data_IF_509459384071
#
_entry.id   IF_509459384071
#
_cell.length_a   1.000
_cell.length_b   1.000
_cell.length_c   1.000
_cell.angle_alpha   90.00
_cell.angle_beta   90.00
_cell.angle_gamma   90.00
#
_symmetry.space_group_name_H-M   'P 1'
#
loop_
_entity.id
_entity.type
_entity.pdbx_description
1 polymer ?
#
# COMPACT_ATOMS: atom_id res chain seq x y z
N UNK A 1 2.91 -30.20 -33.96
CA UNK A 1 2.15 -29.09 -33.03
C UNK A 1 3.19 -28.53 -31.60
N UNK A 2 3.76 -27.73 -31.46
CA UNK A 2 4.96 -27.28 -30.34
C UNK A 2 4.44 -26.85 -29.15
N UNK A 3 4.58 -27.64 -28.18
CA UNK A 3 4.42 -27.38 -26.68
C UNK A 3 5.32 -27.06 -25.75
N UNK A 4 5.19 -25.68 -24.72
CA UNK A 4 5.87 -25.31 -23.46
C UNK A 4 5.30 -25.45 -22.88
N UNK A 5 5.54 -26.40 -21.70
CA UNK A 5 4.81 -26.20 -20.22
C UNK A 5 4.88 -25.55 -19.30
N UNK A 6 4.41 -24.10 -19.81
CA UNK A 6 4.33 -23.03 -19.12
C UNK A 6 2.75 -22.46 -19.60
N UNK A 7 2.64 -21.70 -18.46
CA UNK A 7 1.20 -20.79 -18.52
C UNK A 7 1.06 -19.91 -19.69
N UNK A 8 0.37 -20.21 -20.09
CA UNK A 8 0.01 -19.34 -22.08
C UNK A 8 0.11 -17.43 -21.23
N UNK A 9 0.58 -17.06 -22.12
CA UNK A 9 1.09 -15.31 -22.19
C UNK A 9 0.85 -15.38 -23.91
N UNK A 10 0.15 -13.95 -23.66
CA UNK A 10 -0.46 -13.33 -25.00
C UNK A 10 1.15 -12.84 -25.51
N UNK A 11 2.00 -12.22 -24.66
CA UNK A 11 3.18 -11.64 -25.20
C UNK A 11 4.03 -12.46 -26.25
N UNK A 12 4.09 -13.70 -26.01
CA UNK A 12 4.94 -14.48 -27.03
C UNK A 12 4.10 -15.00 -28.39
N UNK A 13 4.75 -14.22 -29.16
CA UNK A 13 4.86 -14.54 -30.64
C UNK A 13 5.71 -15.43 -31.35
N UNK A 14 5.11 -17.13 -32.09
CA UNK A 14 6.05 -17.79 -32.83
C UNK A 14 6.14 -17.54 -33.94
N UNK A 15 7.25 -17.40 -35.00
CA UNK A 15 7.04 -17.23 -36.57
C UNK A 15 8.51 -18.53 -36.87
N UNK A 16 8.08 -18.79 -38.11
CA UNK A 16 8.55 -19.94 -39.10
C UNK A 16 9.85 -19.48 -39.32
N UNK A 17 10.65 -19.88 -40.20
CA UNK A 17 12.00 -19.54 -40.61
C UNK A 17 11.58 -18.35 -41.74
N UNK A 18 10.24 -18.70 -42.53
CA UNK A 18 9.71 -18.16 -43.76
C UNK A 18 9.71 -16.47 -43.27
N UNK A 19 9.11 -16.44 -41.67
CA UNK A 19 8.67 -15.31 -41.35
C UNK A 19 7.24 -14.98 -40.55
N UNK A 20 6.75 -16.43 -41.29
CA UNK A 20 4.80 -16.50 -41.00
C UNK A 20 4.66 -16.61 -39.40
N UNK A 21 3.38 -16.32 -38.71
CA UNK A 21 3.50 -16.27 -38.08
C UNK A 21 2.47 -17.37 -37.33
N UNK A 22 2.60 -18.03 -36.61
CA UNK A 22 2.02 -19.32 -36.21
C UNK A 22 0.86 -18.92 -34.91
N UNK A 23 -0.44 -19.47 -35.33
CA UNK A 23 -1.55 -19.14 -34.43
C UNK A 23 -1.61 -20.12 -33.23
N UNK A 24 -1.52 -19.31 -32.06
CA UNK A 24 -1.29 -19.54 -30.87
C UNK A 24 -2.40 -20.74 -30.16
N UNK A 25 -2.36 -21.98 -29.72
CA UNK A 25 -3.18 -22.43 -28.86
C UNK A 25 -3.20 -22.77 -27.50
N UNK A 26 -4.02 -23.53 -26.83
CA UNK A 26 -3.86 -23.71 -25.36
C UNK A 26 -3.96 -25.37 -25.42
N UNK A 27 -3.37 -25.54 -24.55
CA UNK A 27 -2.97 -27.27 -24.58
C UNK A 27 -3.40 -27.41 -23.28
N UNK A 28 -3.75 -28.98 -22.91
CA UNK A 28 -4.80 -29.27 -21.63
C UNK A 28 -5.12 -27.64 -20.68
N UNK A 29 -5.63 -26.69 -21.20
CA UNK A 29 -6.39 -25.98 -20.41
C UNK A 29 -5.69 -25.04 -20.24
N UNK A 30 -4.05 -24.85 -20.04
CA UNK A 30 -3.07 -23.84 -19.25
C UNK A 30 -2.20 -23.54 -19.78
N UNK A 31 -1.62 -24.54 -20.49
CA UNK A 31 -0.26 -24.55 -21.31
C UNK A 31 -0.53 -24.06 -22.41
N UNK A 32 1.08 -23.26 -23.04
CA UNK A 32 1.30 -22.50 -24.01
C UNK A 32 1.85 -23.60 -25.39
N UNK A 33 0.93 -23.31 -26.67
CA UNK A 33 1.12 -23.71 -28.06
C UNK A 33 1.22 -23.56 -29.13
N UNK A 34 1.70 -24.08 -29.90
CA UNK A 34 1.45 -23.56 -31.17
C UNK A 34 1.60 -24.06 -32.88
N UNK A 35 -0.02 -23.94 -33.67
CA UNK A 35 0.05 -24.57 -34.94
C UNK A 35 1.00 -24.78 -35.53
N UNK A 36 1.85 -25.84 -35.65
CA UNK A 36 3.17 -25.62 -37.27
C UNK A 36 2.36 -26.75 -38.27
N UNK A 37 3.02 -25.79 -39.65
CA UNK A 37 2.64 -25.83 -40.63
C UNK A 37 2.80 -27.13 -40.97
N UNK A 38 2.27 -27.97 -42.14
CA UNK A 38 2.90 -29.25 -42.58
C UNK A 38 3.83 -28.82 -43.88
N UNK A 39 5.22 -29.55 -43.56
CA UNK A 39 6.22 -29.14 -44.51
C UNK A 39 7.47 -29.30 -43.68
N UNK A 40 8.76 -28.51 -44.16
CA UNK A 40 9.50 -28.08 -43.18
C UNK A 40 9.70 -26.63 -43.07
N UNK A 41 9.12 -26.78 -42.13
CA UNK A 41 8.87 -24.84 -41.27
C UNK A 41 10.15 -24.26 -41.09
N UNK A 42 11.63 -24.94 -41.38
CA UNK A 42 12.82 -24.56 -41.34
C UNK A 42 12.59 -23.92 -39.26
N UNK A 43 13.58 -23.27 -39.00
CA UNK A 43 13.52 -22.45 -37.30
C UNK A 43 12.36 -21.94 -37.09
N UNK A 44 12.01 -22.44 -36.21
CA UNK A 44 10.86 -21.34 -35.39
C UNK A 44 11.54 -20.59 -34.57
N UNK A 45 11.79 -19.59 -34.80
CA UNK A 45 11.75 -18.40 -33.67
C UNK A 45 10.61 -17.89 -32.61
N UNK A 46 10.72 -17.49 -31.61
CA UNK A 46 10.38 -17.38 -30.11
C UNK A 46 10.21 -15.82 -29.96
N UNK A 47 9.77 -15.21 -30.12
CA UNK A 47 9.77 -13.46 -29.61
C UNK A 47 8.76 -12.84 -28.88
N UNK A 48 8.97 -12.02 -27.58
CA UNK A 48 8.22 -11.50 -26.68
C UNK A 48 8.23 -10.09 -27.16
N UNK A 49 7.41 -9.42 -27.95
CA UNK A 49 7.24 -8.01 -29.21
C UNK A 49 8.01 -6.84 -27.50
N UNK A 50 7.50 -6.88 -26.44
CA UNK A 50 7.33 -5.91 -25.76
C UNK A 50 8.72 -6.26 -24.93
N UNK A 51 9.89 -6.63 -25.38
CA UNK A 51 10.95 -7.48 -24.23
C UNK A 51 11.76 -6.35 -25.01
N UNK A 52 12.36 -5.37 -26.24
CA UNK A 52 12.86 -4.30 -26.73
C UNK A 52 12.60 -2.61 -25.47
N UNK A 53 11.29 -2.86 -25.38
CA UNK A 53 10.52 -1.75 -25.06
C UNK A 53 10.99 -1.30 -23.47
N UNK A 54 10.82 -2.98 -22.74
CA UNK A 54 10.89 -3.16 -21.84
C UNK A 54 12.61 -2.51 -21.40
N UNK A 55 13.57 -3.24 -21.96
CA UNK A 55 14.97 -2.86 -21.75
C UNK A 55 15.25 -1.76 -22.11
N UNK A 56 14.96 -1.02 -23.10
CA UNK A 56 14.70 0.32 -23.49
C UNK A 56 14.68 0.83 -21.73
N UNK A 57 13.14 0.31 -21.51
CA UNK A 57 12.84 1.40 -20.47
C UNK A 57 13.73 1.37 -19.19
N UNK A 58 14.25 0.19 -18.81
CA UNK A 58 15.08 -0.07 -18.09
C UNK A 58 16.30 0.77 -17.85
N UNK A 59 17.17 0.61 -19.46
CA UNK A 59 18.35 0.97 -20.01
C UNK A 59 18.44 2.74 -19.62
N UNK A 60 17.32 3.36 -20.08
CA UNK A 60 16.83 4.95 -19.74
C UNK A 60 16.40 5.16 -18.51
N UNK A 61 15.60 4.59 -17.38
CA UNK A 61 15.72 4.38 -16.06
C UNK A 61 17.01 4.91 -15.31
N UNK A 62 17.52 3.77 -15.59
CA UNK A 62 18.86 3.30 -15.06
C UNK A 62 20.27 4.73 -15.42
N UNK A 63 19.88 5.39 -16.61
CA UNK A 63 20.49 6.41 -17.03
C UNK A 63 20.47 7.40 -16.38
N UNK A 64 19.14 7.25 -16.23
CA UNK A 64 18.67 8.66 -15.71
C UNK A 64 18.73 9.17 -13.68
N UNK A 65 19.43 7.85 -13.44
CA UNK A 65 20.03 7.83 -12.00
C UNK A 65 20.89 8.54 -12.02
N UNK A 66 22.24 8.14 -12.47
CA UNK A 66 23.43 9.31 -12.44
C UNK A 66 23.44 10.98 -12.39
N UNK A 67 22.38 11.09 -13.76
CA UNK A 67 22.01 12.42 -13.62
C UNK A 67 21.05 13.10 -12.52
N UNK A 68 20.14 12.64 -12.07
CA UNK A 68 19.51 12.64 -10.65
C UNK A 68 20.38 13.36 -9.61
N UNK A 69 21.63 12.37 -9.69
CA UNK A 69 22.46 12.33 -8.89
C UNK A 69 23.39 13.80 -8.49
N UNK A 70 23.95 13.49 -10.29
CA UNK A 70 24.48 15.06 -10.30
C UNK A 70 23.53 16.11 -10.47
N UNK A 71 22.41 16.24 -10.32
CA UNK A 71 21.45 17.47 -10.11
C UNK A 71 21.07 17.25 -8.66
N UNK A 72 21.40 16.64 -7.61
CA UNK A 72 21.34 16.64 -5.80
C UNK A 72 22.56 17.16 -5.50
N UNK A 73 23.66 16.76 -5.92
CA UNK A 73 25.11 17.11 -5.75
C UNK A 73 25.57 18.23 -6.15
N UNK A 74 24.69 18.80 -7.29
CA UNK A 74 25.27 20.45 -7.79
C UNK A 74 24.49 21.40 -7.61
N UNK A 75 22.80 21.15 -6.74
CA UNK A 75 22.20 21.94 -6.24
C UNK A 75 22.27 22.18 -4.42
N UNK A 76 23.19 21.02 -3.85
CA UNK A 76 23.38 20.81 -2.66
C UNK A 76 24.63 22.17 -2.39
N UNK A 77 25.24 22.57 -3.11
CA UNK A 77 26.78 23.24 -3.45
C UNK A 77 25.95 24.79 -3.48
N UNK A 78 24.73 24.61 -3.75
CA UNK A 78 23.97 26.72 -4.63
C UNK A 78 23.07 26.86 -3.41
N UNK A 79 22.76 26.24 -2.65
CA UNK A 79 21.33 26.35 -1.08
C UNK A 79 21.87 27.47 0.05
N UNK A 80 21.42 28.65 -0.69
CA UNK A 80 20.95 29.79 0.49
C UNK A 80 19.82 28.86 1.12
N UNK A 81 19.85 29.06 2.36
CA UNK A 81 18.55 28.42 2.91
C UNK A 81 17.70 29.61 3.77
N UNK A 82 16.90 29.67 2.41
CA UNK A 82 15.57 30.27 2.26
C UNK A 82 14.60 29.97 3.62
N UNK A 83 13.36 30.64 4.38
CA UNK A 83 12.67 30.55 5.03
C UNK A 83 12.04 29.08 5.09
N UNK A 84 11.96 27.92 6.81
CA UNK A 84 11.91 27.04 6.47
C UNK A 84 10.04 27.02 5.98
N UNK A 85 9.65 26.37 5.30
CA UNK A 85 8.32 25.64 5.64
C UNK A 85 7.26 25.20 6.50
N UNK A 86 6.34 25.97 6.61
CA UNK A 86 5.79 25.59 7.83
C UNK A 86 4.42 24.49 7.55
N UNK A 87 4.65 23.09 7.98
CA UNK A 87 3.29 21.83 8.00
C UNK A 87 2.14 22.61 8.07
N UNK A 88 1.30 22.24 7.60
CA UNK A 88 -0.27 22.64 7.60
C UNK A 88 -0.16 21.57 9.03
N UNK A 89 -1.05 22.40 10.07
CA UNK A 89 -1.60 22.07 11.40
C UNK A 89 -2.94 21.78 11.12
N UNK A 90 -3.58 20.54 11.07
CA UNK A 90 -4.68 20.07 11.27
C UNK A 90 -5.79 20.13 12.88
N UNK A 91 -6.86 21.13 12.24
CA UNK A 91 -7.52 21.53 13.14
C UNK A 91 -8.63 20.53 13.86
N UNK A 92 -9.48 21.09 14.63
CA UNK A 92 -10.91 20.17 14.73
C UNK A 92 -11.72 19.96 13.28
N UNK A 93 -11.64 20.38 12.45
CA UNK A 93 -11.80 20.27 11.08
C UNK A 93 -11.71 18.57 10.33
N UNK A 94 -10.40 18.34 10.89
CA UNK A 94 -9.70 16.95 10.36
C UNK A 94 -10.26 16.09 11.08
N UNK A 95 -11.32 16.03 11.77
CA UNK A 95 -12.33 14.81 12.41
C UNK A 95 -13.18 14.57 11.73
N UNK A 96 -13.44 14.87 10.54
CA UNK A 96 -14.79 14.71 9.33
C UNK A 96 -13.49 13.55 8.59
N UNK A 97 -12.25 13.78 8.24
CA UNK A 97 -11.44 13.10 7.15
C UNK A 97 -11.26 11.76 8.22
N UNK A 98 -11.13 11.83 9.31
CA UNK A 98 -10.35 10.63 10.16
C UNK A 98 -11.83 9.78 10.52
N UNK A 99 -13.01 10.36 10.85
CA UNK A 99 -14.50 9.61 10.63
C UNK A 99 -14.60 8.82 9.25
N UNK A 100 -14.15 9.39 8.58
CA UNK A 100 -14.21 8.79 6.76
C UNK A 100 -13.16 8.00 6.95
N UNK A 101 -11.88 7.81 7.15
CA UNK A 101 -11.43 6.98 6.77
C UNK A 101 -11.41 6.13 8.00
N UNK A 102 -11.89 6.08 9.46
CA UNK A 102 -12.09 5.06 9.93
C UNK A 102 -13.42 4.19 9.24
N UNK A 103 -14.56 4.90 8.85
CA UNK A 103 -15.63 4.15 8.21
C UNK A 103 -15.15 3.14 7.01
N UNK A 104 -14.35 4.03 5.68
CA UNK A 104 -13.72 2.94 5.17
C UNK A 104 -12.74 1.96 4.80
N UNK A 105 -12.41 2.53 6.66
CA UNK A 105 -11.59 1.08 7.27
C UNK A 105 -11.98 -0.16 7.91
N UNK A 106 -13.03 0.18 8.62
CA UNK A 106 -14.04 -0.52 9.39
C UNK A 106 -15.19 -0.67 9.07
N UNK A 107 -15.93 0.53 8.06
CA UNK A 107 -17.64 0.35 8.24
C UNK A 107 -17.84 0.99 9.70
N UNK A 108 -18.90 1.50 10.18
CA UNK A 108 -19.79 1.22 11.14
C UNK A 108 -18.50 1.57 12.64
N UNK A 109 -18.01 0.71 12.76
CA UNK A 109 -17.50 0.06 14.11
C UNK A 109 -16.23 0.86 14.04
N UNK A 110 -15.16 1.34 12.54
CA UNK A 110 -14.95 2.16 12.42
C UNK A 110 -14.79 3.59 12.92
N UNK A 111 -16.09 4.12 12.27
CA UNK A 111 -16.67 5.57 12.84
C UNK A 111 -16.86 5.69 14.31
N UNK A 112 -17.49 4.52 15.23
CA UNK A 112 -17.35 4.53 16.48
C UNK A 112 -16.19 4.46 17.50
N UNK A 113 -15.30 4.10 16.66
CA UNK A 113 -14.07 3.67 17.45
C UNK A 113 -13.31 5.03 17.05
N UNK A 114 -13.23 5.84 16.10
CA UNK A 114 -13.15 6.72 15.89
C UNK A 114 -13.90 8.15 16.70
N UNK A 115 -14.73 7.85 16.39
CA UNK A 115 -15.09 9.02 17.57
C UNK A 115 -15.46 8.71 19.03
N UNK A 116 -15.26 7.71 19.58
CA UNK A 116 -15.06 7.38 20.66
C UNK A 116 -13.54 8.21 21.09
N UNK A 117 -12.44 7.90 20.21
CA UNK A 117 -10.93 8.77 20.41
C UNK A 117 -10.87 9.79 20.64
N UNK A 118 -11.84 10.58 19.64
CA UNK A 118 -11.95 12.10 19.80
C UNK A 118 -12.78 12.72 20.31
N UNK A 119 -13.62 12.01 21.13
CA UNK A 119 -14.20 12.57 22.05
C UNK A 119 -13.66 12.39 23.24
N UNK A 120 -12.67 11.99 23.49
CA UNK A 120 -11.64 11.18 25.13
C UNK A 120 -10.79 12.12 24.68
N UNK A 121 -10.16 12.06 23.42
CA UNK A 121 -9.38 13.14 23.37
C UNK A 121 -9.66 14.95 23.72
N UNK A 122 -11.02 15.00 23.55
CA UNK A 122 -11.65 16.44 23.89
C UNK A 122 -11.98 16.34 25.16
N UNK A 123 -12.17 15.33 26.13
CA UNK A 123 -12.78 15.19 27.55
C UNK A 123 -11.53 15.20 28.26
N UNK A 124 -10.43 14.68 27.63
CA UNK A 124 -9.47 14.62 28.67
C UNK A 124 -8.69 15.52 28.87
N UNK A 125 -7.60 15.70 29.96
CA UNK A 125 -6.49 16.87 30.12
C UNK A 125 -5.27 16.30 28.81
N UNK A 126 -4.87 17.06 28.41
CA UNK A 126 -3.75 16.73 27.90
C UNK A 126 -2.48 15.51 28.27
N UNK A 127 -1.95 16.12 29.21
CA UNK A 127 -1.41 14.95 29.91
C UNK A 127 -1.93 13.21 30.41
N UNK A 128 -3.14 13.17 30.23
CA UNK A 128 -3.74 12.07 30.80
C UNK A 128 -4.21 11.26 28.99
N UNK A 129 -4.30 12.36 28.16
CA UNK A 129 -4.42 11.87 26.59
C UNK A 129 -2.92 11.24 26.32
N UNK A 130 -1.85 12.00 26.67
CA UNK A 130 -0.48 11.37 26.06
C UNK A 130 -0.26 10.19 26.30
N UNK A 131 -0.48 9.71 28.10
CA UNK A 131 -0.64 8.66 28.03
C UNK A 131 -1.60 7.35 27.63
N UNK A 132 -2.53 7.51 27.59
CA UNK A 132 -3.29 6.90 26.56
C UNK A 132 -3.37 6.89 25.43
N UNK A 133 -2.45 7.68 24.70
CA UNK A 133 -2.60 8.02 23.30
C UNK A 133 -0.82 7.04 23.39
N UNK A 134 -0.37 6.58 24.29
CA UNK A 134 1.32 6.06 24.04
C UNK A 134 0.85 4.77 24.14
N UNK A 135 0.05 4.17 25.11
CA UNK A 135 -0.27 3.20 25.78
C UNK A 135 -1.23 2.48 24.49
N UNK A 136 -2.01 3.13 24.33
CA UNK A 136 -3.27 2.71 23.06
C UNK A 136 -2.97 2.10 21.94
N UNK A 137 -2.15 3.24 21.56
CA UNK A 137 -1.78 3.02 20.23
C UNK A 137 -0.24 2.00 20.16
N UNK A 138 0.51 1.80 20.83
CA UNK A 138 1.61 0.97 20.47
C UNK A 138 1.03 -0.41 21.40
N UNK A 139 0.27 -0.27 22.71
CA UNK A 139 0.51 -1.33 23.07
C UNK A 139 -1.40 -2.09 22.32
N UNK A 140 -2.30 -1.73 21.43
CA UNK A 140 -2.96 -1.93 20.74
C UNK A 140 -2.72 -2.61 19.79
N UNK A 141 -1.87 -2.39 19.12
CA UNK A 141 -0.99 -3.16 17.86
C UNK A 141 -0.39 -4.09 18.42
N UNK A 142 0.32 -3.90 19.55
CA UNK A 142 1.33 -4.91 20.20
C UNK A 142 0.04 -6.61 20.16
N UNK A 143 -0.62 -6.17 21.01
CA UNK A 143 -1.72 -7.33 21.63
C UNK A 143 -2.40 -7.65 20.50
N UNK A 144 -2.69 -7.23 19.52
CA UNK A 144 -3.05 -7.66 17.95
C UNK A 144 -2.54 -8.46 17.18
N UNK A 145 -0.93 -8.13 16.99
CA UNK A 145 -0.05 -9.04 16.32
C UNK A 145 0.14 -10.30 17.36
N UNK A 146 0.74 -10.09 18.80
CA UNK A 146 0.88 -11.24 19.43
C UNK A 146 -0.64 -12.14 19.20
N UNK A 147 -2.10 -12.02 19.23
CA UNK A 147 -2.96 -12.45 19.15
C UNK A 147 -2.86 -13.02 17.95
N UNK A 148 -2.49 -12.56 16.61
CA UNK A 148 -2.49 -12.97 15.44
C UNK A 148 -1.65 -13.81 14.78
N UNK A 149 -0.39 -13.61 15.80
CA UNK A 149 0.74 -15.00 15.48
C UNK A 149 0.13 -16.12 16.20
N UNK A 150 -0.51 -16.31 16.81
CA UNK A 150 -1.25 -17.06 17.24
C UNK A 150 -2.07 -18.33 15.99
N UNK A 151 -2.00 -17.55 15.40
CA UNK A 151 -3.30 -18.02 14.28
C UNK A 151 -3.09 -17.41 13.06
N UNK A 152 -1.88 -17.73 12.22
CA UNK A 152 -1.22 -16.86 10.96
C UNK A 152 -2.13 -17.36 9.74
N UNK A 153 -1.92 -16.86 8.72
CA UNK A 153 -2.93 -17.15 7.56
C UNK A 153 -2.75 -18.83 7.32
N UNK A 154 -1.56 -19.14 7.73
CA UNK A 154 -1.43 -20.73 6.83
C UNK A 154 -1.74 -21.59 7.70
N UNK A 155 -2.38 -21.31 9.35
CA UNK A 155 -2.54 -21.82 10.34
C UNK A 155 -3.53 -23.13 9.99
N UNK A 156 -3.40 -24.37 10.68
CA UNK A 156 -4.10 -25.47 10.09
C UNK A 156 -5.58 -25.24 10.91
N UNK A 157 -5.64 -24.23 12.47
CA UNK A 157 -6.27 -23.60 13.11
C UNK A 157 -7.42 -22.62 12.84
N UNK A 158 -7.39 -22.13 11.59
CA UNK A 158 -8.20 -21.20 11.23
C UNK A 158 -7.16 -19.51 11.25
N UNK A 159 -7.70 -18.65 10.46
CA UNK A 159 -6.90 -17.57 10.36
C UNK A 159 -7.63 -16.16 11.86
N UNK A 160 -6.74 -15.93 12.78
CA UNK A 160 -7.19 -14.87 13.73
C UNK A 160 -7.72 -13.36 12.55
N UNK A 161 -7.44 -13.05 12.11
CA UNK A 161 -7.14 -11.87 11.18
C UNK A 161 -8.83 -11.43 10.73
N UNK A 162 -9.98 -12.58 11.03
CA UNK A 162 -11.08 -12.25 10.85
C UNK A 162 -12.00 -12.01 11.74
N UNK A 163 -10.43 -11.92 13.23
CA UNK A 163 -11.64 -12.28 14.48
C UNK A 163 -12.12 -10.31 15.04
N UNK A 164 -13.29 -10.21 15.55
CA UNK A 164 -13.58 -9.05 15.86
C UNK A 164 -12.54 -8.60 16.50
N UNK A 165 -12.13 -9.37 17.62
CA UNK A 165 -11.11 -8.93 18.75
C UNK A 165 -9.91 -8.47 18.25
N UNK A 166 -9.31 -8.85 17.34
CA UNK A 166 -7.89 -8.11 16.67
C UNK A 166 -8.16 -7.61 16.29
N UNK A 167 -9.55 -7.20 14.91
CA UNK A 167 -9.56 -5.77 14.51
C UNK A 167 -9.76 -5.11 15.50
N UNK A 168 -10.48 -4.55 16.52
CA UNK A 168 -10.69 -4.16 17.18
C UNK A 168 -9.44 -3.38 17.95
N UNK A 169 -8.47 -3.78 18.39
CA UNK A 169 -7.52 -3.81 19.12
C UNK A 169 -6.61 -2.97 17.94
N UNK A 170 -6.56 -3.51 16.84
CA UNK A 170 -5.92 -2.75 15.58
C UNK A 170 -6.23 -0.70 15.63
N UNK A 171 -8.05 -1.02 15.84
CA UNK A 171 -8.46 -0.38 14.95
C UNK A 171 -8.57 1.11 16.79
N UNK A 172 -8.23 1.04 17.45
CA UNK A 172 -8.46 1.10 18.82
C UNK A 172 -6.70 1.81 18.59
N UNK A 173 -5.83 1.22 18.61
CA UNK A 173 -4.70 2.08 18.17
C UNK A 173 -4.13 2.97 17.39
N UNK A 174 -5.06 2.70 16.03
CA UNK A 174 -5.44 3.54 14.96
C UNK A 174 -6.46 5.01 15.47
N UNK A 175 -7.43 4.74 15.91
CA UNK A 175 -7.82 5.66 16.44
C UNK A 175 -7.34 6.79 17.23
N UNK A 176 -6.50 6.26 18.34
CA UNK A 176 -6.37 6.95 19.43
C UNK A 176 -4.84 7.77 18.86
N UNK A 177 -4.12 6.75 17.98
CA UNK A 177 -2.94 7.98 17.24
C UNK A 177 -3.25 9.05 16.52
N UNK A 178 -4.41 8.66 15.80
CA UNK A 178 -5.10 9.74 14.83
C UNK A 178 -5.72 10.98 15.36
N UNK A 179 -6.57 10.58 16.64
CA UNK A 179 -6.60 11.69 17.50
C UNK A 179 -5.86 12.75 18.12
N UNK A 180 -4.47 11.88 18.60
CA UNK A 180 -3.45 12.46 19.08
C UNK A 180 -2.77 13.93 18.07
N UNK A 181 -3.08 13.63 16.70
CA UNK A 181 -2.43 14.35 15.55
C UNK A 181 -2.96 16.12 15.50
N UNK A 182 -4.65 15.48 15.43
CA UNK A 182 -5.59 16.65 15.45
C UNK A 182 -5.71 17.26 16.48
N UNK A 183 -5.81 19.05 15.64
CA UNK A 183 -5.49 20.22 17.08
C UNK A 183 -7.03 19.98 17.40
N UNK A 184 -7.37 19.78 18.54
CA UNK A 184 -8.71 20.42 19.03
C UNK A 184 -8.78 21.60 19.85
N UNK A 185 -9.58 22.47 19.61
CA UNK A 185 -9.51 23.98 20.22
C UNK A 185 -9.63 23.52 21.78
N UNK A 186 -8.76 24.25 22.76
CA UNK A 186 -8.46 24.08 24.05
C UNK A 186 -10.49 24.75 24.59
N UNK A 187 -10.32 23.84 25.58
CA UNK A 187 -11.73 24.81 26.21
C UNK A 187 -11.11 25.69 26.88
N UNK A 188 -11.55 26.94 26.36
CA UNK A 188 -11.62 28.40 26.66
C UNK A 188 -12.82 28.21 28.43
N UNK A 189 -12.32 28.29 29.42
CA UNK A 189 -12.58 28.91 30.70
C UNK A 189 -13.35 30.07 30.23
N UNK A 190 -14.58 29.99 30.12
CA UNK A 190 -15.59 30.90 30.38
C UNK A 190 -14.57 31.80 32.11
N UNK A 191 -14.43 32.71 31.75
CA UNK A 191 -14.27 33.41 33.36
C UNK A 191 -15.78 33.51 34.14
N UNK A 192 -15.75 32.34 35.00
CA UNK A 192 -16.92 32.85 36.31
C UNK A 192 -17.27 33.88 36.72
N UNK A 193 -18.50 34.32 36.24
CA UNK A 193 -18.84 35.32 36.90
C UNK A 193 -19.18 35.49 38.19
N UNK A 194 -18.11 36.48 39.00
CA UNK A 194 -18.30 36.60 40.32
C UNK A 194 -19.03 37.84 40.50
#
# INVERSE_FOLDING_TARGET
>A
MMVIPESINPGWVARTGSGARLTPIAVNGWQQGWVVPAGDPGTITLTFASNPLYGAGLVVGLALLPLLALLAFWRTRTRDAGAPTQPWRPGAWAAVPALAAGALIAGAGGVVVMGAALGLRYALRARRWERLALVGSAGGLIVAGAALSRQPWRSADGYAGHSANVQLLALVSLAVLTASVIVMPDRERRPGDE
#
